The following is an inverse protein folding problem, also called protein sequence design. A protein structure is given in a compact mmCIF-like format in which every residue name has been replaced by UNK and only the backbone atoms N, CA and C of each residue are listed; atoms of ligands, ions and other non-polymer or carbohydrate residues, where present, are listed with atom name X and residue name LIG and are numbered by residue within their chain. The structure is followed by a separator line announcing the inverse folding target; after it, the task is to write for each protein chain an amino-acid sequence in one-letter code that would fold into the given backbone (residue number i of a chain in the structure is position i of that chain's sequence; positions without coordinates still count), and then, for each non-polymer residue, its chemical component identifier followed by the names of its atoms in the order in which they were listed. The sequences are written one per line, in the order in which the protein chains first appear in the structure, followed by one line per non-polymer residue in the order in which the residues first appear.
data_IF_742274218479
#
_entry.id   IF_742274218479
#
_cell.length_a   1.000
_cell.length_b   1.000
_cell.length_c   1.000
_cell.angle_alpha   90.00
_cell.angle_beta   90.00
_cell.angle_gamma   90.00
#
_symmetry.space_group_name_H-M   'P 1'
#
loop_
_entity.id
_entity.type
_entity.pdbx_description
1 polymer ?
#
# COMPACT_ATOMS: atom_id res chain seq x y z
N UNK A 1 9.29 -3.41 13.85
CA UNK A 1 9.23 -2.05 12.59
C UNK A 1 10.39 -2.22 11.65
N UNK A 2 10.84 -1.93 10.49
CA UNK A 2 11.79 -1.38 10.05
C UNK A 2 12.63 -2.76 8.96
N UNK A 3 11.48 -3.78 8.43
CA UNK A 3 12.04 -4.82 7.35
C UNK A 3 12.28 -4.16 6.38
N UNK A 4 12.33 -2.92 6.00
CA UNK A 4 13.01 -2.37 4.93
C UNK A 4 12.07 -2.50 3.55
N UNK A 5 11.02 -2.79 4.17
CA UNK A 5 9.76 -2.51 3.11
C UNK A 5 9.82 -1.43 2.09
N UNK A 6 9.73 -0.05 3.06
CA UNK A 6 9.49 1.16 2.35
C UNK A 6 10.52 0.98 1.46
N UNK A 7 11.93 1.27 1.62
CA UNK A 7 12.98 0.71 0.85
C UNK A 7 12.61 0.22 -0.16
N UNK A 8 12.57 -1.31 -0.29
CA UNK A 8 12.48 -2.10 -1.15
C UNK A 8 11.16 -1.62 -2.42
N UNK A 9 10.31 -0.85 -1.60
CA UNK A 9 8.88 -0.65 -2.44
C UNK A 9 9.54 0.55 -3.38
N UNK A 10 10.12 1.58 -2.68
CA UNK A 10 11.05 2.47 -3.61
C UNK A 10 11.73 2.29 -4.77
N UNK A 11 13.25 1.09 -4.40
CA UNK A 11 13.24 0.48 -5.52
C UNK A 11 12.79 -0.22 -6.35
N UNK A 12 11.78 -0.99 -6.20
CA UNK A 12 10.43 -1.90 -7.36
C UNK A 12 10.03 -0.78 -8.15
N UNK A 13 9.43 0.68 -7.50
CA UNK A 13 8.96 1.25 -8.28
C UNK A 13 9.65 2.43 -9.10
N UNK A 14 10.99 2.48 -8.66
CA UNK A 14 11.73 2.96 -9.68
C UNK A 14 12.56 2.41 -11.09
N UNK A 15 13.03 0.36 -10.40
CA UNK A 15 12.90 -0.21 -11.55
C UNK A 15 11.97 -0.54 -12.45
N UNK A 16 10.70 -0.46 -11.95
CA UNK A 16 9.66 -0.89 -12.85
C UNK A 16 8.92 0.10 -13.69
N UNK A 17 9.11 1.70 -13.28
CA UNK A 17 8.78 2.34 -13.53
C UNK A 17 6.75 2.98 -13.24
N UNK A 18 6.92 2.53 -12.04
CA UNK A 18 5.51 2.23 -11.48
C UNK A 18 5.42 3.69 -10.57
N UNK A 19 4.12 3.46 -10.32
CA UNK A 19 3.71 4.81 -9.22
C UNK A 19 3.90 3.98 -7.98
N UNK A 20 4.43 4.72 -6.81
CA UNK A 20 4.30 4.66 -5.66
C UNK A 20 3.30 4.93 -4.71
N UNK A 21 2.72 3.90 -3.85
CA UNK A 21 1.84 5.04 -3.12
C UNK A 21 1.90 4.19 -1.96
N UNK A 22 2.48 5.34 -0.62
CA UNK A 22 2.57 5.26 0.40
C UNK A 22 2.02 5.19 1.39
N UNK A 23 0.99 4.26 2.36
CA UNK A 23 0.42 4.57 2.94
C UNK A 23 0.70 5.98 4.61
N UNK A 24 2.03 5.51 5.16
CA UNK A 24 2.35 6.42 6.23
C UNK A 24 2.68 7.71 5.49
N UNK A 25 2.65 8.22 4.02
CA UNK A 25 2.98 9.13 3.55
C UNK A 25 1.63 9.79 3.02
N UNK A 26 0.47 9.26 2.79
CA UNK A 26 -0.79 9.74 2.77
C UNK A 26 -1.54 9.91 4.43
N UNK A 27 -1.25 9.16 5.09
CA UNK A 27 -1.56 9.22 6.31
C UNK A 27 -0.95 10.22 7.07
N UNK A 28 0.23 10.72 7.25
CA UNK A 28 0.83 12.08 7.43
C UNK A 28 0.65 13.24 6.78
N UNK A 29 0.14 13.61 5.70
CA UNK A 29 0.00 14.55 4.55
C UNK A 29 -1.86 14.52 4.77
N UNK A 30 -2.09 13.52 5.32
CA UNK A 30 -4.00 14.38 5.10
C UNK A 30 -4.53 13.97 6.84
N UNK A 31 -3.85 13.36 7.72
CA UNK A 31 -4.26 13.44 8.66
C UNK A 31 -3.13 14.36 10.06
N UNK A 32 -2.24 15.18 9.56
CA UNK A 32 -1.35 15.90 10.45
C UNK A 32 -1.49 16.00 11.75
N UNK A 33 -0.64 15.65 12.72
CA UNK A 33 -0.76 15.23 14.18
C UNK A 33 -2.49 15.07 14.72
N UNK A 34 -2.73 14.16 13.57
CA UNK A 34 -4.25 13.27 14.03
C UNK A 34 -4.02 11.95 14.41
N UNK A 35 -2.50 11.17 14.78
CA UNK A 35 -2.84 10.22 14.66
C UNK A 35 -1.48 9.53 15.55
N UNK A 36 -2.07 9.74 16.89
CA UNK A 36 -1.69 9.59 18.30
C UNK A 36 -1.42 8.35 18.85
N UNK A 37 -2.63 7.74 18.27
CA UNK A 37 -2.49 6.09 18.63
C UNK A 37 -2.23 5.01 18.04
N UNK A 38 -2.36 3.67 18.20
CA UNK A 38 -2.43 2.53 17.05
C UNK A 38 -4.09 2.40 16.69
N UNK A 39 -5.19 2.98 17.51
CA UNK A 39 -6.53 3.28 17.21
C UNK A 39 -7.01 4.30 15.78
N UNK A 40 -6.23 5.42 16.21
CA UNK A 40 -6.29 6.27 15.18
C UNK A 40 -5.88 6.13 14.32
N UNK A 41 -4.65 5.53 13.77
CA UNK A 41 -3.95 4.55 12.48
C UNK A 41 -5.12 3.66 11.96
N UNK A 42 -5.47 2.72 12.55
CA UNK A 42 -6.07 1.88 11.60
C UNK A 42 -7.51 2.57 11.33
N UNK A 43 -8.11 3.70 12.26
CA UNK A 43 -9.08 4.55 11.77
C UNK A 43 -8.89 5.24 10.65
N UNK A 44 -7.90 6.07 10.80
CA UNK A 44 -7.66 6.54 9.25
C UNK A 44 -6.72 5.61 7.88
N UNK A 45 -6.12 4.93 8.67
CA UNK A 45 -6.20 3.77 7.41
C UNK A 45 -7.31 2.92 6.77
N UNK A 46 -8.00 3.10 7.28
CA UNK A 46 -9.67 2.15 7.23
C UNK A 46 -10.28 3.64 6.22
N UNK A 47 -10.17 4.64 6.76
CA UNK A 47 -10.77 5.62 6.12
C UNK A 47 -10.38 6.09 4.21
N UNK A 48 -9.06 6.12 4.05
CA UNK A 48 -8.74 5.94 2.65
C UNK A 48 -8.30 5.11 2.06
N UNK A 49 -9.06 3.55 2.37
CA UNK A 49 -8.95 2.63 1.62
C UNK A 49 -9.84 3.05 0.47
N UNK A 50 -10.93 3.27 0.73
CA UNK A 50 -11.99 3.48 -0.68
C UNK A 50 -11.44 4.02 -1.41
N UNK A 51 -10.64 5.51 -0.77
CA UNK A 51 -10.20 6.45 -2.33
C UNK A 51 -8.70 5.74 -3.01
N UNK A 52 -7.91 5.36 -1.93
CA UNK A 52 -6.44 4.31 -2.58
C UNK A 52 -7.22 3.34 -3.48
N UNK A 53 -8.54 2.90 -3.42
CA UNK A 53 -8.67 1.40 -4.12
C UNK A 53 -8.90 2.26 -5.62
N UNK A 54 -10.06 3.31 -5.26
CA UNK A 54 -10.22 3.95 -6.44
C UNK A 54 -9.26 4.48 -7.83
N UNK A 55 -8.42 4.96 -6.76
CA UNK A 55 -6.88 5.77 -7.32
C UNK A 55 -6.04 4.71 -8.14
N UNK A 56 -5.81 3.78 -7.24
CA UNK A 56 -5.09 2.78 -7.81
C UNK A 56 -5.72 2.15 -9.02
N UNK A 57 -7.31 1.33 -9.31
CA UNK A 57 -7.71 1.38 -10.26
C UNK A 57 -7.56 1.94 -11.65
N UNK A 58 -7.76 3.14 -11.00
CA UNK A 58 -7.52 4.34 -12.49
C UNK A 58 -5.81 4.26 -12.75
N UNK A 59 -5.13 4.21 -11.99
CA UNK A 59 -3.78 3.73 -12.65
C UNK A 59 -3.72 2.71 -13.44
N UNK A 60 -4.41 1.37 -13.01
CA UNK A 60 -4.12 0.44 -13.38
C UNK A 60 -4.89 0.35 -15.08
N UNK A 61 -5.77 0.33 -14.74
CA UNK A 61 -6.73 1.12 -15.95
C UNK A 61 -6.14 1.83 -17.23
N UNK A 62 -5.03 2.75 -16.53
CA UNK A 62 -3.94 3.06 -18.24
C UNK A 62 -2.72 2.49 -18.52
N UNK A 63 -2.58 1.10 -18.02
CA UNK A 63 -1.81 0.87 -18.44
C UNK A 63 -0.70 0.62 -17.40
N UNK A 64 -0.39 1.64 -15.96
CA UNK A 64 0.76 1.89 -15.49
C UNK A 64 0.97 0.72 -14.38
N UNK A 65 1.98 0.89 -13.85
CA UNK A 65 2.00 -0.40 -12.64
C UNK A 65 2.14 0.38 -11.17
N UNK A 66 1.18 -0.61 -10.42
CA UNK A 66 1.53 0.38 -9.11
C UNK A 66 2.67 -0.63 -7.43
N UNK A 67 3.43 0.19 -7.14
CA UNK A 67 3.34 -0.86 -6.31
C UNK A 67 3.10 0.05 -4.86
N UNK A 68 2.41 -1.09 -3.91
CA UNK A 68 1.98 -0.14 -2.56
C UNK A 68 2.60 -0.68 -1.95
N UNK A 69 3.02 0.13 -0.66
CA UNK A 69 3.46 0.43 0.22
C UNK A 69 2.89 0.35 1.53
N UNK A 70 1.74 -0.70 1.94
CA UNK A 70 0.86 -0.60 2.36
C UNK A 70 1.36 -2.05 3.39
N UNK A 71 0.78 -2.30 4.67
CA UNK A 71 0.85 -3.19 5.02
C UNK A 71 0.15 -4.29 4.95
N UNK A 72 0.74 -5.49 4.78
CA UNK A 72 -0.01 -6.87 4.23
C UNK A 72 0.26 -8.41 5.10
N UNK A 73 0.43 -7.51 6.93
CA UNK A 73 0.42 -8.86 7.92
C UNK A 73 -0.26 -10.08 7.70
N UNK A 74 -1.89 -9.17 7.84
CA UNK A 74 -3.10 -10.46 7.92
C UNK A 74 -3.65 -10.73 6.69
N UNK A 75 -4.19 -11.79 7.02
CA UNK A 75 -4.93 -11.92 5.69
C UNK A 75 -5.72 -11.00 5.30
N UNK A 76 -6.95 -10.18 6.06
CA UNK A 76 -7.97 -9.18 5.62
C UNK A 76 -6.68 -8.16 4.91
N UNK A 77 -5.55 -7.77 5.21
CA UNK A 77 -5.04 -6.66 4.48
C UNK A 77 -4.85 -7.47 3.38
N UNK A 78 -4.41 -8.78 2.51
CA UNK A 78 -4.07 -8.97 1.72
C UNK A 78 -5.03 -9.93 1.15
N UNK A 79 -6.77 -9.88 1.46
CA UNK A 79 -7.77 -9.64 1.04
C UNK A 79 -7.93 -8.37 -0.44
N UNK A 80 -7.78 -7.16 0.79
CA UNK A 80 -8.32 -6.18 0.33
C UNK A 80 -7.29 -5.97 -0.93
N UNK A 81 -5.61 -6.22 -0.80
CA UNK A 81 -5.10 -6.09 -2.33
C UNK A 81 -5.75 -6.77 -3.42
N UNK A 82 -6.02 -8.28 -3.29
CA UNK A 82 -6.64 -9.01 -4.19
C UNK A 82 -8.32 -8.39 -4.72
N UNK A 83 -8.88 -7.67 -3.92
CA UNK A 83 -9.84 -6.75 -4.35
C UNK A 83 -9.72 -5.19 -5.29
N UNK A 84 -8.11 -4.92 -4.99
CA UNK A 84 -7.72 -3.64 -5.75
C UNK A 84 -7.93 -4.29 -7.34
N UNK A 85 -7.26 -5.56 -7.98
CA UNK A 85 -6.88 -5.77 -8.99
C UNK A 85 -7.51 -6.81 -9.56
N UNK A 86 -8.27 -7.45 -8.98
CA UNK A 86 -9.76 -8.44 -9.35
C UNK A 86 -10.88 -7.50 -10.30
N UNK A 87 -11.61 -6.61 -9.86
CA UNK A 87 -12.27 -5.40 -10.32
C UNK A 87 -11.62 -4.57 -11.55
N UNK A 88 -10.23 -5.08 -11.95
CA UNK A 88 -9.73 -4.41 -13.41
C UNK A 88 -8.66 -5.34 -14.51
N UNK A 89 -8.93 -6.48 -13.98
CA UNK A 89 -8.44 -7.70 -14.42
C UNK A 89 -6.47 -7.70 -14.57
N UNK A 90 -6.24 -6.94 -13.05
CA UNK A 90 -4.73 -6.94 -13.49
C UNK A 90 -3.99 -7.95 -12.91
N UNK A 91 -2.67 -7.72 -13.48
CA UNK A 91 -1.78 -9.33 -12.77
C UNK A 91 -1.87 -8.65 -11.26
N UNK A 92 -0.84 -9.34 -10.31
CA UNK A 92 -0.26 -9.09 -9.26
C UNK A 92 0.62 -9.85 -8.77
N UNK A 93 1.38 -9.00 -7.92
CA UNK A 93 2.41 -9.79 -7.20
C UNK A 93 2.63 -9.40 -5.51
N UNK A 94 2.90 -10.36 -5.02
CA UNK A 94 2.87 -10.48 -3.58
C UNK A 94 4.58 -10.22 -3.15
N UNK A 95 5.08 -9.45 -2.26
CA UNK A 95 6.81 -9.36 -2.31
C UNK A 95 6.21 -9.45 -0.36
N UNK A 96 6.93 -10.64 -0.28
CA UNK A 96 7.28 -11.28 1.32
C UNK A 96 8.64 -10.84 1.41
N UNK A 97 8.62 -10.00 2.46
CA UNK A 97 10.22 -9.48 3.24
C UNK A 97 10.59 -10.64 4.08
N UNK A 98 11.09 -11.71 4.15
CA UNK A 98 11.55 -12.94 5.15
C UNK A 98 13.20 -12.42 6.20
N UNK A 99 12.76 -11.49 7.02
CA UNK A 99 14.17 -11.16 7.45
C UNK A 99 13.49 -11.29 9.21
N UNK A 100 14.47 -11.86 10.04
CA UNK A 100 14.37 -12.49 11.01
C UNK A 100 14.41 -10.94 11.98
N UNK A 101 13.82 -11.26 13.22
CA UNK A 101 13.83 -9.73 14.27
C UNK A 101 15.24 -10.28 15.23
N UNK A 102 16.40 -9.71 14.41
CA UNK A 102 17.68 -9.48 15.52
C UNK A 102 17.47 -7.98 16.48
#
# INVERSE_FOLDING_TARGET
MGAGKSTKSKEIAVNKNAVLLSEDEWLSSLYPNQIESFEDYLKFSAQIKPLVKKHVQNILSVGTDVVMDFPANTQGQRKWFLELVLDVNSSHQLIYLNLTNE
#
